data_IF_792709032515
#
_entry.id   IF_792709032515
#
_cell.length_a   1.000
_cell.length_b   1.000
_cell.length_c   1.000
_cell.angle_alpha   90.00
_cell.angle_beta   90.00
_cell.angle_gamma   90.00
#
_symmetry.space_group_name_H-M   'P 1'
#
loop_
_entity.id
_entity.type
_entity.pdbx_description
1 polymer ?
#
# COMPACT_ATOMS: atom_id res chain seq x y z
N UNK A 1 -7.93 28.80 7.38
CA UNK A 1 -7.72 27.50 7.73
C UNK A 1 -5.72 27.65 7.75
N UNK A 2 -5.20 27.05 8.79
CA UNK A 2 -3.46 27.14 8.74
C UNK A 2 -3.75 25.83 8.68
N UNK A 3 -2.79 25.46 7.55
CA UNK A 3 -2.74 23.89 7.32
C UNK A 3 -1.47 24.07 8.72
N UNK A 4 -1.44 22.95 9.03
CA UNK A 4 -0.44 22.37 10.23
C UNK A 4 0.73 21.69 9.44
N UNK A 5 1.96 21.66 9.67
CA UNK A 5 2.96 20.90 8.98
C UNK A 5 2.81 19.48 9.22
N UNK A 6 1.80 18.73 10.04
CA UNK A 6 1.38 17.88 10.77
C UNK A 6 0.71 17.26 9.23
N UNK A 7 -0.36 18.08 8.34
CA UNK A 7 -0.52 17.80 7.01
C UNK A 7 -0.11 17.71 5.56
N UNK A 8 1.22 18.18 5.83
CA UNK A 8 1.78 18.01 4.73
C UNK A 8 2.31 16.87 4.18
N UNK A 9 2.69 16.58 2.62
CA UNK A 9 2.98 15.09 2.10
C UNK A 9 3.60 15.13 0.80
N UNK A 10 4.47 14.83 0.64
CA UNK A 10 5.34 14.52 -0.30
C UNK A 10 5.05 13.55 -1.48
N UNK A 11 3.74 13.74 -1.65
CA UNK A 11 2.60 12.74 -2.55
C UNK A 11 2.43 13.87 -3.43
N UNK A 12 2.72 13.93 -4.93
CA UNK A 12 2.76 14.71 -5.92
C UNK A 12 2.24 13.57 -7.07
N UNK A 13 1.22 14.30 -8.09
CA UNK A 13 0.83 14.02 -8.78
C UNK A 13 1.88 12.82 -10.07
N UNK A 14 3.26 13.12 -10.09
CA UNK A 14 4.32 12.05 -10.24
C UNK A 14 4.74 11.42 -9.49
N UNK A 15 4.08 11.41 -8.49
CA UNK A 15 5.09 10.56 -7.66
C UNK A 15 3.96 9.82 -6.20
N UNK A 16 2.82 9.29 -6.99
CA UNK A 16 2.51 8.60 -5.83
C UNK A 16 2.58 7.66 -4.89
N UNK A 17 2.52 7.83 -3.91
CA UNK A 17 2.45 6.48 -2.77
C UNK A 17 1.20 5.78 -2.23
N UNK A 18 1.31 4.55 -1.83
CA UNK A 18 0.36 3.81 -1.30
C UNK A 18 -0.33 4.75 -0.56
N UNK A 19 -1.85 4.23 -0.23
CA UNK A 19 -2.57 4.75 0.69
C UNK A 19 -3.66 3.58 0.88
N UNK A 20 -4.34 3.94 2.11
CA UNK A 20 -5.45 2.69 2.16
C UNK A 20 -6.51 3.41 1.53
N UNK A 21 -7.08 2.04 0.71
CA UNK A 21 -8.21 1.98 -0.06
C UNK A 21 -9.75 1.95 0.56
N UNK A 22 -10.21 2.84 0.52
CA UNK A 22 -11.54 2.52 1.53
C UNK A 22 -13.02 1.50 0.40
N UNK A 23 -12.52 1.36 -0.53
CA UNK A 23 -13.28 0.62 -0.82
C UNK A 23 -13.23 -1.49 -1.40
N UNK A 24 -11.81 -1.41 -1.09
CA UNK A 24 -11.33 -2.52 -1.33
C UNK A 24 -11.00 -2.94 0.55
N UNK A 25 -11.75 -3.28 1.19
CA UNK A 25 -11.60 -3.55 2.35
C UNK A 25 -12.90 -3.97 3.17
N UNK A 26 -12.79 -4.50 4.10
CA UNK A 26 -14.18 -4.76 4.94
C UNK A 26 -13.76 -3.67 5.32
N UNK A 27 -14.18 -2.43 5.21
CA UNK A 27 -13.89 -1.45 5.76
C UNK A 27 -15.97 -2.01 6.95
N UNK A 28 -15.44 -2.55 8.01
CA UNK A 28 -16.70 -2.61 8.55
C UNK A 28 -17.56 -1.30 9.25
N UNK A 29 -19.04 -0.82 9.24
CA UNK A 29 -18.87 0.56 9.53
C UNK A 29 -18.67 1.54 10.40
N UNK A 30 -17.68 0.73 11.27
CA UNK A 30 -16.85 1.65 12.23
C UNK A 30 -15.98 2.27 12.49
N UNK A 31 -14.73 1.56 11.05
CA UNK A 31 -13.41 2.17 10.60
C UNK A 31 -13.61 3.38 9.92
N UNK A 32 -13.07 4.30 10.77
CA UNK A 32 -12.57 5.86 9.83
C UNK A 32 -11.06 5.82 9.45
N UNK A 33 -11.17 6.54 8.26
CA UNK A 33 -9.91 7.08 7.68
C UNK A 33 -9.53 8.27 7.56
N UNK A 34 -8.57 9.21 7.74
CA UNK A 34 -8.72 10.40 7.84
C UNK A 34 -6.74 10.55 7.19
N UNK A 35 -6.35 11.82 7.17
CA UNK A 35 -5.24 12.26 6.83
C UNK A 35 -4.58 12.02 5.27
N UNK A 36 -5.82 11.72 4.53
CA UNK A 36 -5.43 11.01 3.08
C UNK A 36 -5.78 9.70 3.11
N UNK A 37 -6.27 8.67 3.81
CA UNK A 37 -6.54 7.44 3.85
C UNK A 37 -4.82 6.65 4.84
N UNK A 38 -4.05 7.78 5.13
CA UNK A 38 -3.15 7.08 5.77
C UNK A 38 -3.39 6.63 7.48
N UNK A 39 -4.07 7.68 8.13
CA UNK A 39 -4.80 7.38 9.37
C UNK A 39 -5.82 6.40 9.57
N UNK A 40 -5.61 5.04 10.41
CA UNK A 40 -6.67 4.49 10.35
C UNK A 40 -7.25 4.07 12.21
N UNK A 41 -8.76 4.36 12.44
CA UNK A 41 -9.36 4.69 14.01
C UNK A 41 -10.27 3.65 13.23
N UNK A 42 -10.42 2.76 14.94
CA UNK A 42 -11.31 1.62 15.24
C UNK A 42 -11.52 1.28 14.16
N UNK A 43 -12.21 0.03 14.68
CA UNK A 43 -12.71 -0.84 13.84
C UNK A 43 -12.99 -2.65 14.48
N UNK A 44 -14.59 -2.58 14.89
CA UNK A 44 -13.82 -4.07 15.30
C UNK A 44 -14.20 -5.14 14.37
N UNK A 45 -12.92 -5.50 14.63
CA UNK A 45 -12.83 -6.76 13.38
C UNK A 45 -12.35 -6.00 11.78
N UNK A 46 -12.10 -5.11 11.81
CA UNK A 46 -12.17 -4.31 10.32
C UNK A 46 -10.30 -4.41 9.99
N UNK A 47 -10.28 -4.30 8.56
CA UNK A 47 -8.83 -4.56 7.71
C UNK A 47 -8.84 -3.11 6.80
N UNK A 48 -7.71 -2.14 6.63
CA UNK A 48 -7.18 -1.49 5.90
C UNK A 48 -6.36 -2.01 5.07
N UNK A 49 -6.75 -1.70 3.61
CA UNK A 49 -5.83 -2.43 2.55
C UNK A 49 -5.07 -1.35 2.12
N UNK A 50 -3.84 -1.61 1.48
CA UNK A 50 -3.74 -0.16 0.17
C UNK A 50 -3.51 -1.24 -0.91
N UNK A 51 -4.75 -1.03 -1.55
CA UNK A 51 -5.09 -2.12 -2.63
C UNK A 51 -4.19 -1.53 -3.64
N UNK A 52 -4.29 -0.86 -4.13
CA UNK A 52 -3.35 0.01 -5.22
C UNK A 52 -2.13 -0.25 -5.49
N UNK A 53 -1.25 -1.00 -4.53
CA UNK A 53 -0.21 -1.42 -4.46
C UNK A 53 0.27 -2.46 -3.84
N UNK A 54 0.05 -3.65 -4.85
CA UNK A 54 0.49 -4.68 -4.54
C UNK A 54 2.12 -4.94 -4.29
N UNK A 55 2.78 -5.73 -3.73
CA UNK A 55 3.92 -5.91 -2.85
C UNK A 55 4.47 -6.56 -4.68
N UNK A 56 5.33 -5.87 -5.26
CA UNK A 56 6.39 -6.78 -6.20
C UNK A 56 7.69 -6.99 -6.21
N UNK A 57 7.86 -7.95 -6.61
CA UNK A 57 9.23 -8.41 -6.68
C UNK A 57 10.34 -7.70 -6.10
N UNK A 58 11.13 -7.48 -5.22
CA UNK A 58 12.08 -6.70 -4.20
C UNK A 58 12.31 -6.87 -3.26
N UNK A 59 12.61 -5.13 -2.43
CA UNK A 59 12.55 -5.02 -1.28
C UNK A 59 11.63 -3.85 -0.80
N UNK A 60 10.82 -3.85 0.48
CA UNK A 60 9.97 -2.79 0.25
C UNK A 60 10.00 -2.54 1.88
N UNK A 61 9.96 -1.09 2.39
CA UNK A 61 9.69 -0.69 3.40
C UNK A 61 8.20 0.58 3.69
N UNK A 62 7.64 0.34 5.06
CA UNK A 62 6.96 1.38 5.24
C UNK A 62 6.68 1.48 6.90
N UNK A 63 6.17 1.95 7.64
CA UNK A 63 6.10 2.52 8.91
C UNK A 63 4.76 2.98 9.52
N UNK A 64 4.54 2.19 10.91
CA UNK A 64 3.09 2.22 11.28
C UNK A 64 3.61 2.77 12.83
N UNK A 65 2.50 4.32 12.62
CA UNK A 65 2.98 4.96 14.46
C UNK A 65 1.57 4.20 15.03
N UNK A 66 1.67 3.55 15.94
CA UNK A 66 0.75 3.20 16.80
C UNK A 66 0.50 4.18 17.91
N UNK A 67 -0.82 5.17 17.41
CA UNK A 67 -0.80 6.53 18.24
C UNK A 67 -1.92 6.00 19.41
N UNK A 68 -2.83 5.11 19.43
CA UNK A 68 -3.35 4.87 20.98
C UNK A 68 -3.50 2.92 20.91
N UNK A 69 -4.26 2.52 21.66
CA UNK A 69 -4.24 1.32 22.08
C UNK A 69 -4.00 0.03 20.87
N UNK A 70 -2.38 -1.04 21.08
CA UNK A 70 -1.83 -1.15 19.58
C UNK A 70 -3.15 -2.65 20.57
N UNK A 71 -2.97 -2.95 21.65
CA UNK A 71 -3.47 -4.47 21.38
C UNK A 71 -4.56 -4.96 20.78
N UNK A 72 -4.10 -6.06 20.05
CA UNK A 72 -4.88 -7.12 19.14
C UNK A 72 -5.47 -5.56 17.57
N UNK A 73 -4.23 -5.09 17.67
CA UNK A 73 -3.53 -5.00 15.85
C UNK A 73 -2.69 -5.77 15.21
N UNK A 74 -3.07 -6.01 14.28
CA UNK A 74 -2.53 -6.50 13.28
C UNK A 74 -1.42 -5.70 12.11
N UNK A 75 -0.33 -6.00 11.91
CA UNK A 75 0.42 -5.21 10.74
C UNK A 75 1.06 -5.89 9.98
N UNK A 76 0.76 -5.53 8.69
CA UNK A 76 1.29 -6.90 7.51
C UNK A 76 0.48 -6.50 6.51
N UNK A 77 0.92 -8.05 5.63
CA UNK A 77 0.15 -7.68 4.46
C UNK A 77 -0.91 -8.79 4.13
N UNK A 78 -1.64 -8.86 3.30
CA UNK A 78 -2.89 -9.40 2.72
C UNK A 78 -3.46 -9.77 1.85
N UNK A 79 -3.80 -10.59 1.79
CA UNK A 79 -4.52 -11.28 0.50
C UNK A 79 -5.42 -10.38 -0.10
N UNK A 80 -5.82 -9.60 -1.18
CA UNK A 80 -7.06 -8.38 -1.23
C UNK A 80 -8.20 -9.37 -2.36
N UNK A 81 -7.91 -10.52 -2.80
CA UNK A 81 -8.43 -11.37 -3.42
C UNK A 81 -9.95 -12.09 -2.25
N UNK A 82 -9.14 -11.91 -1.02
CA UNK A 82 -10.21 -12.67 0.04
C UNK A 82 -11.18 -11.69 0.29
N UNK A 83 -12.52 -12.30 0.40
CA UNK A 83 -13.75 -11.47 1.01
C UNK A 83 -13.18 -11.57 2.39
N UNK A 84 -13.20 -9.86 2.59
CA UNK A 84 -12.90 -9.63 4.14
C UNK A 84 -14.60 -9.56 4.84
N UNK A 85 -14.87 -10.91 5.44
CA UNK A 85 -15.83 -10.32 6.96
C UNK A 85 -15.21 -9.57 7.88
N UNK A 86 -16.46 -8.73 8.59
CA UNK A 86 -15.69 -8.35 9.77
C UNK A 86 -15.91 -9.47 10.69
N UNK A 87 -14.81 -9.87 11.18
CA UNK A 87 -14.62 -10.80 12.30
C UNK A 87 -12.95 -10.32 13.20
N UNK A 88 -13.39 -10.73 14.66
CA UNK A 88 -12.76 -10.66 15.54
C UNK A 88 -11.57 -11.97 15.33
N UNK A 89 -11.52 -12.70 14.50
CA UNK A 89 -10.71 -13.99 14.24
C UNK A 89 -9.99 -13.03 13.33
N UNK A 90 -8.42 -13.59 13.17
CA UNK A 90 -8.05 -13.14 12.48
C UNK A 90 -7.78 -13.10 10.70
N UNK A 91 -8.38 -12.36 9.93
CA UNK A 91 -8.57 -12.98 8.25
C UNK A 91 -7.31 -13.47 7.89
N UNK A 92 -6.65 -13.79 6.61
CA UNK A 92 -5.42 -14.24 6.01
C UNK A 92 -4.27 -12.91 5.65
N UNK A 93 -4.05 -12.73 7.02
CA UNK A 93 -3.19 -12.04 6.99
C UNK A 93 -1.48 -12.38 8.02
N UNK A 94 -0.23 -11.72 7.34
CA UNK A 94 0.78 -12.29 7.83
C UNK A 94 1.16 -10.69 7.87
N UNK A 95 1.97 -10.95 8.91
CA UNK A 95 2.45 -9.77 9.72
C UNK A 95 2.89 -10.25 11.03
N UNK A 96 2.79 -9.43 12.06
CA UNK A 96 2.83 -9.23 13.36
C UNK A 96 1.44 -8.49 14.13
N UNK A 97 0.81 -9.51 14.96
CA UNK A 97 -0.20 -9.30 16.24
C UNK A 97 0.03 -8.97 17.59
N UNK A 98 -0.02 -7.89 17.93
CA UNK A 98 0.06 -7.53 19.46
C UNK A 98 -0.85 -8.02 20.17
N UNK A 99 -0.75 -9.19 21.03
CA UNK A 99 -1.72 -9.58 22.05
C UNK A 99 -1.55 -9.12 23.28
N UNK A 100 -1.68 -8.06 24.31
CA UNK A 100 -1.73 -7.80 25.12
C UNK A 100 0.12 -7.40 25.39
N UNK A 101 0.80 -8.70 26.31
CA UNK A 101 1.81 -8.31 26.75
C UNK A 101 3.08 -8.93 25.52
N UNK A 102 2.61 -9.49 24.27
CA UNK A 102 3.38 -10.39 23.63
C UNK A 102 3.09 -10.39 22.20
N UNK A 103 3.85 -9.80 21.46
CA UNK A 103 3.59 -9.80 20.17
C UNK A 103 4.07 -11.40 19.22
N UNK A 104 2.69 -11.73 18.54
CA UNK A 104 2.92 -13.21 17.74
C UNK A 104 3.15 -12.57 16.33
N UNK A 105 3.93 -13.87 15.94
CA UNK A 105 3.82 -13.86 14.36
C UNK A 105 2.76 -14.25 13.86
N UNK A 106 2.41 -14.07 12.66
CA UNK A 106 1.11 -14.50 11.88
C UNK A 106 1.14 -14.70 10.22
N UNK A 107 0.76 -16.21 9.83
CA UNK A 107 1.12 -16.10 9.22
C UNK A 107 -0.27 -16.57 7.82
N UNK A 108 -0.44 -15.90 6.61
CA UNK A 108 -1.93 -16.77 6.41
C UNK A 108 -3.17 -17.04 6.94
N UNK A 109 -3.65 -15.88 8.03
CA UNK A 109 -4.35 -16.38 9.02
C UNK A 109 -4.52 -17.85 10.10
N UNK A 110 -3.46 -18.50 9.54
CA UNK A 110 -3.53 -19.46 10.48
C UNK A 110 -2.73 -19.64 11.75
N UNK A 111 -2.99 -20.18 12.89
CA UNK A 111 -2.28 -20.19 14.16
C UNK A 111 -1.18 -19.57 14.31
N UNK A 112 -1.37 -18.93 15.26
CA UNK A 112 0.21 -17.77 15.93
C UNK A 112 1.44 -18.99 16.04
N UNK A 113 1.97 -18.90 14.67
CA UNK A 113 3.19 -20.17 14.97
C UNK A 113 4.27 -18.92 16.60
N UNK A 114 4.00 -19.64 17.58
CA UNK A 114 4.61 -19.19 19.20
C UNK A 114 5.84 -19.86 19.04
N UNK A 115 6.44 -20.18 17.89
CA UNK A 115 7.88 -20.62 18.11
C UNK A 115 8.63 -19.22 17.02
N UNK A 116 8.19 -18.45 16.70
CA UNK A 116 8.91 -17.15 16.42
C UNK A 116 9.81 -16.74 17.45
N UNK A 117 10.90 -15.57 17.52
CA UNK A 117 11.39 -15.38 18.58
C UNK A 117 10.38 -13.81 19.36
N UNK A 118 11.10 -13.84 20.78
CA UNK A 118 9.95 -12.80 21.25
C UNK A 118 10.50 -11.54 21.28
N UNK A 119 9.23 -10.69 20.18
CA UNK A 119 9.54 -9.47 19.91
C UNK A 119 9.21 -8.50 20.98
N UNK A 120 9.76 -7.30 20.62
CA UNK A 120 9.64 -6.27 21.17
C UNK A 120 8.30 -6.05 21.48
N UNK A 121 7.13 -6.14 22.42
CA UNK A 121 5.97 -5.11 22.42
C UNK A 121 5.89 -3.67 21.99
N UNK A 122 5.18 -3.59 21.15
CA UNK A 122 4.74 -1.75 20.84
C UNK A 122 4.32 -1.55 22.17
N UNK A 123 4.26 0.33 22.35
CA UNK A 123 3.34 0.63 22.88
C UNK A 123 2.51 1.75 22.06
N UNK A 124 1.84 2.79 22.71
CA UNK A 124 1.13 3.65 22.38
C UNK A 124 1.96 4.71 21.98
N UNK A 125 2.43 5.27 20.36
CA UNK A 125 3.59 6.31 20.40
C UNK A 125 4.92 6.06 19.57
N UNK A 126 4.70 4.47 19.71
CA UNK A 126 5.76 3.60 19.01
C UNK A 126 5.54 3.78 17.99
N UNK A 127 6.64 3.58 17.11
CA UNK A 127 6.80 3.11 15.15
C UNK A 127 6.97 1.67 15.05
N UNK A 128 6.45 1.08 14.91
CA UNK A 128 6.58 -0.21 13.60
C UNK A 128 7.21 -0.41 12.76
N UNK A 129 8.00 -0.27 12.00
CA UNK A 129 8.78 -0.59 10.74
C UNK A 129 8.67 -1.82 9.89
N UNK A 130 8.31 -2.24 8.56
CA UNK A 130 7.81 -3.23 8.20
C UNK A 130 8.82 -3.13 7.17
N UNK A 131 9.57 -4.12 7.19
CA UNK A 131 10.56 -4.72 5.96
C UNK A 131 10.15 -5.78 4.99
N UNK A 132 9.86 -5.37 3.74
CA UNK A 132 9.12 -6.80 2.83
C UNK A 132 10.46 -7.09 1.83
N UNK A 133 10.41 -8.62 1.70
CA UNK A 133 11.14 -9.23 0.68
C UNK A 133 10.03 -9.93 -0.10
N UNK A 134 10.26 -9.60 -1.46
CA UNK A 134 9.46 -10.90 -2.55
C UNK A 134 10.27 -11.22 -3.68
N UNK A 135 10.60 -12.67 -3.66
CA UNK A 135 11.33 -12.94 -4.87
C UNK A 135 10.22 -14.08 -4.81
N UNK A 136 9.69 -13.82 -6.69
CA UNK A 136 8.33 -14.53 -6.91
C UNK A 136 7.19 -14.86 -6.05
N UNK A 137 7.37 -15.89 -5.51
CA UNK A 137 6.29 -16.35 -4.50
C UNK A 137 6.73 -16.43 -3.19
N UNK A 138 7.71 -15.85 -3.43
CA UNK A 138 8.36 -16.13 -2.00
C UNK A 138 8.54 -15.05 -0.60
N UNK A 139 7.62 -14.68 0.18
CA UNK A 139 7.57 -13.42 1.21
C UNK A 139 8.51 -13.74 2.49
N UNK A 140 9.93 -12.42 2.56
CA UNK A 140 10.14 -12.58 4.00
C UNK A 140 9.58 -11.14 4.74
N UNK A 141 9.81 -11.25 5.69
CA UNK A 141 9.67 -9.75 6.40
C UNK A 141 10.10 -9.75 8.28
N UNK A 142 10.86 -8.20 8.08
CA UNK A 142 11.53 -8.36 9.67
C UNK A 142 10.67 -7.22 9.90
N UNK A 143 11.20 -6.77 11.34
CA UNK A 143 10.70 -5.75 12.02
C UNK A 143 11.66 -4.78 12.58
N UNK A 144 10.74 -3.70 12.52
CA UNK A 144 11.51 -2.87 14.12
C UNK A 144 10.87 -2.30 14.89
N UNK A 145 11.17 -1.83 16.11
CA UNK A 145 10.29 -1.06 16.88
C UNK A 145 11.29 0.09 17.03
N UNK A 146 10.99 1.44 16.88
CA UNK A 146 11.60 2.69 17.32
C UNK A 146 13.03 2.61 16.24
N UNK A 147 13.12 2.00 15.07
CA UNK A 147 14.19 2.07 14.67
C UNK A 147 15.37 0.41 14.81
N UNK A 148 14.86 0.14 15.86
CA UNK A 148 15.62 -1.25 16.46
C UNK A 148 15.32 -2.26 15.60
N UNK A 149 16.08 -3.15 15.14
CA UNK A 149 15.15 -4.59 14.91
C UNK A 149 15.00 -5.03 16.13
N UNK A 150 13.89 -6.05 15.78
CA UNK A 150 12.76 -6.75 17.26
C UNK A 150 12.91 -7.94 17.03
N UNK A 151 13.80 -8.49 15.56
CA UNK A 151 14.67 -9.69 16.09
C UNK A 151 15.45 -10.00 15.29
N UNK A 152 15.66 -10.75 14.15
CA UNK A 152 16.47 -10.42 12.98
C UNK A 152 16.42 -9.35 11.83
N UNK A 153 18.21 -9.08 12.07
CA UNK A 153 18.48 -7.41 11.32
C UNK A 153 18.09 -7.83 9.58
N UNK A 154 17.20 -6.44 9.57
CA UNK A 154 16.25 -6.51 8.08
C UNK A 154 18.24 -6.58 6.88
N UNK A 155 18.56 -7.19 5.76
CA UNK A 155 18.90 -7.01 5.08
C UNK A 155 18.15 -7.36 3.75
N UNK A 156 18.80 -6.26 2.77
CA UNK A 156 17.95 -6.25 1.14
C UNK A 156 18.91 -7.01 0.28
N UNK A 157 18.98 -8.65 1.19
CA UNK A 157 19.74 -9.83 0.03
C UNK A 157 18.19 -10.72 0.38
N UNK A 158 18.66 -11.58 -0.82
CA UNK A 158 17.97 -12.92 -0.99
C UNK A 158 18.25 -14.09 0.53
N UNK A 159 19.40 -14.03 0.78
CA UNK A 159 19.78 -14.82 1.71
C UNK A 159 19.53 -14.86 3.20
N UNK A 160 19.16 -13.28 3.32
CA UNK A 160 19.15 -12.93 4.71
C UNK A 160 18.09 -13.64 5.51
N UNK A 161 18.30 -14.01 6.47
CA UNK A 161 16.93 -14.93 7.49
C UNK A 161 15.64 -13.65 7.91
N UNK A 162 14.88 -14.24 7.71
CA UNK A 162 13.72 -13.21 7.79
C UNK A 162 12.75 -13.38 9.30
N UNK A 163 12.32 -12.42 10.11
CA UNK A 163 11.43 -13.01 11.07
C UNK A 163 10.50 -13.81 10.66
N UNK A 164 9.40 -13.55 9.75
CA UNK A 164 8.50 -14.51 8.92
C UNK A 164 8.92 -14.61 7.52
N UNK A 165 8.73 -16.14 7.46
CA UNK A 165 8.77 -16.32 5.69
C UNK A 165 7.69 -17.25 5.73
N UNK A 166 6.61 -17.09 4.13
CA UNK A 166 6.23 -17.51 3.48
C UNK A 166 5.76 -17.30 2.16
N UNK A 167 5.35 -18.39 1.72
CA UNK A 167 4.49 -18.27 -0.10
C UNK A 167 3.23 -17.88 -0.10
N UNK A 168 2.98 -16.96 -1.46
CA UNK A 168 2.08 -16.88 -1.92
C UNK A 168 2.02 -16.46 -3.27
N UNK A 169 1.11 -17.74 -4.15
CA UNK A 169 1.01 -17.46 -5.23
C UNK A 169 -0.17 -16.16 -5.89
N UNK A 170 -0.11 -15.29 -5.34
CA UNK A 170 -1.14 -13.79 -5.39
C UNK A 170 -0.23 -12.72 -4.59
N UNK A 171 -0.61 -11.45 -5.29
CA UNK A 171 0.33 -10.44 -4.63
C UNK A 171 -0.65 -10.26 -3.46
N UNK A 172 -0.06 -10.17 -2.34
CA UNK A 172 -0.66 -9.35 -1.37
C UNK A 172 -0.04 -7.71 -0.94
N UNK A 173 -0.97 -6.81 -0.48
CA UNK A 173 -1.01 -5.62 -0.26
C UNK A 173 -0.85 -5.46 1.26
N UNK A 174 0.34 -4.36 2.15
CA UNK A 174 -0.05 -3.40 3.22
C UNK A 174 -1.91 -3.79 3.75
N UNK A 175 -1.23 -4.16 4.62
CA UNK A 175 -2.42 -4.25 5.90
C UNK A 175 -2.35 -3.79 7.29
N UNK A 176 -3.33 -3.58 7.65
CA UNK A 176 -3.79 -3.05 9.16
C UNK A 176 -5.03 -3.94 9.81
N UNK A 177 -4.98 -4.72 10.38
CA UNK A 177 -6.40 -5.12 10.98
C UNK A 177 -6.45 -4.59 12.63
N UNK A 178 -7.93 -4.27 13.33
CA UNK A 178 -7.88 -4.47 14.34
C UNK A 178 -9.09 -5.88 15.08
N UNK A 179 -8.62 -6.80 14.98
CA UNK A 179 -9.28 -7.44 16.10
C UNK A 179 -10.60 -7.42 16.76
N UNK A 180 -10.67 -6.63 18.17
CA UNK A 180 -11.41 -6.42 19.29
C UNK A 180 -11.66 -4.88 19.16
N UNK A 181 -12.85 -4.29 19.81
CA UNK A 181 -13.51 -3.18 19.63
C UNK A 181 -12.99 -2.00 20.80
N UNK A 182 -12.45 -1.40 20.33
CA UNK A 182 -11.63 -0.09 21.48
C UNK A 182 -11.37 0.92 20.33
N UNK A 183 -10.66 2.13 21.18
CA UNK A 183 -10.50 3.51 20.30
C UNK A 183 -8.52 2.75 19.78
N UNK A 184 -8.21 2.46 19.08
CA UNK A 184 -7.39 1.85 18.33
C UNK A 184 -7.08 3.11 17.09
N UNK A 185 -6.19 3.39 16.79
CA UNK A 185 -5.34 4.33 15.63
C UNK A 185 -3.81 3.82 15.74
N UNK A 186 -3.68 3.82 14.47
CA UNK A 186 -2.51 4.33 13.85
C UNK A 186 -2.51 4.88 12.27
N UNK A 187 -1.49 5.12 12.00
CA UNK A 187 -1.18 6.24 11.39
C UNK A 187 -0.21 5.36 10.55
N UNK A 188 0.04 5.14 9.13
CA UNK A 188 0.29 4.51 8.15
C UNK A 188 1.14 5.64 7.71
N UNK A 189 2.78 5.24 7.33
CA UNK A 189 3.70 6.19 6.20
C UNK A 189 4.39 4.96 5.10
N UNK A 190 3.99 5.01 3.71
CA UNK A 190 4.27 4.32 3.19
C UNK A 190 5.77 5.26 2.44
N UNK A 191 6.10 6.15 2.77
CA UNK A 191 7.14 7.27 2.73
C UNK A 191 7.13 9.04 1.83
N UNK A 192 5.26 9.28 2.16
CA UNK A 192 5.13 10.27 2.11
C UNK A 192 5.07 11.51 3.27
N UNK A 193 4.79 10.96 4.75
CA UNK A 193 4.66 11.58 5.43
C UNK A 193 5.84 12.74 5.62
N UNK A 194 5.82 13.69 6.35
CA UNK A 194 6.93 14.46 6.63
C UNK A 194 7.32 14.64 8.31
N UNK A 195 6.03 14.07 8.81
CA UNK A 195 6.26 13.74 10.10
C UNK A 195 5.03 13.38 10.80
N UNK A 196 4.60 12.50 11.54
CA UNK A 196 3.18 11.38 12.28
C UNK A 196 2.49 12.70 13.13
N UNK A 197 1.20 12.50 13.32
CA UNK A 197 0.72 13.67 14.02
C UNK A 197 0.93 13.89 15.59
N UNK A 198 0.83 15.04 15.80
CA UNK A 198 1.71 15.70 17.32
C UNK A 198 3.20 15.62 17.22
N UNK A 199 4.11 14.87 16.29
CA UNK A 199 5.42 14.85 16.25
C UNK A 199 5.60 16.20 16.06
N UNK A 200 6.98 16.31 17.14
CA UNK A 200 7.82 17.73 17.01
C UNK A 200 8.96 17.40 16.04
N UNK A 201 9.53 16.22 15.60
CA UNK A 201 10.39 15.89 14.45
C UNK A 201 10.15 16.17 12.80
N UNK A 202 10.29 17.01 11.71
CA UNK A 202 10.58 16.56 10.50
C UNK A 202 11.31 14.84 10.46
N UNK A 203 10.43 14.45 9.25
CA UNK A 203 11.39 13.19 9.08
C UNK A 203 12.32 13.46 7.94
N UNK A 204 13.34 12.40 7.79
CA UNK A 204 14.43 12.28 7.12
C UNK A 204 14.34 11.82 5.53
N UNK A 205 14.86 12.31 4.89
CA UNK A 205 14.73 12.39 3.78
C UNK A 205 15.66 10.84 2.99
N UNK A 206 15.15 9.68 3.17
CA UNK A 206 16.18 8.42 2.39
C UNK A 206 15.51 7.25 1.42
N UNK A 207 15.94 6.40 0.94
CA UNK A 207 15.25 5.70 -0.07
C UNK A 207 14.12 5.57 -0.82
N UNK A 208 13.38 7.08 -1.28
CA UNK A 208 12.90 7.48 -2.03
C UNK A 208 11.78 7.83 -1.33
N UNK A 209 11.53 7.88 0.08
CA UNK A 209 10.57 8.61 1.10
C UNK A 209 11.29 9.51 2.19
N UNK A 210 10.29 9.68 3.04
CA UNK A 210 10.55 10.78 4.45
C UNK A 210 10.23 9.57 5.66
N UNK A 211 10.78 9.42 6.20
CA UNK A 211 11.14 8.40 7.48
C UNK A 211 11.34 8.82 8.72
N UNK A 212 10.77 8.47 9.55
CA UNK A 212 10.76 8.56 11.21
C UNK A 212 12.08 7.68 11.70
N UNK A 213 12.53 6.60 11.01
CA UNK A 213 13.81 5.29 10.92
C UNK A 213 13.66 5.04 10.11
N UNK A 214 14.74 5.84 9.40
CA UNK A 214 15.14 5.60 7.80
C UNK A 214 15.48 4.04 7.74
N UNK A 215 15.06 3.11 6.65
CA UNK A 215 15.14 2.31 6.49
C UNK A 215 16.65 2.12 6.28
N UNK A 216 16.85 0.09 6.24
CA UNK A 216 18.03 -0.35 5.96
C UNK A 216 18.23 -0.08 3.91
N UNK A 217 19.79 0.06 3.96
CA UNK A 217 20.09 0.23 2.59
C UNK A 217 19.43 -0.77 1.81
N UNK A 218 18.85 -0.44 0.54
CA UNK A 218 18.22 -1.20 0.06
C UNK A 218 16.62 -1.54 -0.38
N UNK A 219 16.26 -1.44 0.74
CA UNK A 219 14.83 -1.21 1.29
C UNK A 219 14.23 0.39 0.69
N UNK A 220 12.96 0.13 -0.25
CA UNK A 220 12.16 1.42 -1.07
C UNK A 220 10.89 1.98 -0.56
N UNK A 221 10.72 2.66 -0.71
CA UNK A 221 9.30 3.46 -0.55
C UNK A 221 8.31 2.56 -1.39
N UNK A 222 7.28 2.64 -0.68
CA UNK A 222 5.88 2.11 -1.60
C UNK A 222 5.12 3.28 -2.48
N UNK A 223 6.06 3.51 -3.53
CA UNK A 223 5.47 4.35 -4.42
C UNK A 223 5.33 3.83 -6.01
N UNK A 224 4.52 4.83 -6.65
CA UNK A 224 5.04 4.48 -8.43
C UNK A 224 6.22 4.15 -8.78
N UNK A 225 7.01 5.25 -8.15
CA UNK A 225 8.34 5.25 -9.06
C UNK A 225 9.13 3.74 -8.70
N UNK A 226 8.78 3.45 -7.89
CA UNK A 226 9.91 1.94 -7.41
C UNK A 226 9.02 0.95 -7.83
N UNK A 227 7.84 0.66 -8.80
CA UNK A 227 7.31 -0.40 -9.19
C UNK A 227 8.13 -0.58 -10.79
N UNK A 228 7.89 -1.84 -10.44
CA UNK A 228 9.02 -2.30 -12.03
C UNK A 228 8.34 -2.64 -13.04
N UNK A 229 8.38 -1.34 -14.12
CA UNK A 229 7.63 -1.41 -15.52
C UNK A 229 7.89 -2.49 -16.47
N UNK A 230 8.97 -3.12 -15.93
CA UNK A 230 9.26 -4.41 -17.05
C UNK A 230 8.90 -5.80 -16.25
N UNK A 231 8.21 -5.84 -15.18
CA UNK A 231 7.74 -7.18 -14.68
C UNK A 231 6.69 -7.68 -15.69
N UNK A 232 6.62 -9.06 -15.08
CA UNK A 232 5.53 -9.87 -15.79
C UNK A 232 3.78 -9.06 -15.65
N UNK A 233 2.59 -9.23 -16.72
CA UNK A 233 1.82 -9.09 -16.22
C UNK A 233 1.86 -7.60 -15.91
N UNK A 234 2.39 -7.01 -16.66
CA UNK A 234 1.92 -5.14 -17.24
C UNK A 234 1.22 -5.05 -17.67
N UNK A 235 0.26 -4.37 -17.71
CA UNK A 235 -0.85 -3.54 -18.31
C UNK A 235 0.02 -3.29 -19.79
N UNK A 236 -0.68 -4.34 -20.91
CA UNK A 236 -0.07 -4.13 -22.24
C UNK A 236 -0.77 -3.36 -23.05
N UNK A 237 -1.66 -3.02 -22.92
CA UNK A 237 -3.42 -2.13 -23.41
C UNK A 237 -4.21 -1.78 -22.23
N UNK A 238 -5.15 -0.28 -22.40
CA UNK A 238 -6.30 -0.30 -21.25
C UNK A 238 -7.15 0.62 -22.15
N UNK A 239 -8.21 0.37 -21.68
CA UNK A 239 -9.85 0.74 -22.50
C UNK A 239 -10.31 1.86 -21.63
N UNK A 240 -10.28 3.15 -21.61
CA UNK A 240 -10.96 3.91 -20.03
C UNK A 240 -12.51 4.56 -20.74
N UNK A 241 -12.95 4.33 -20.00
CA UNK A 241 -14.70 5.38 -20.09
C UNK A 241 -14.98 5.20 -18.66
N UNK A 242 -15.42 6.85 -18.84
CA UNK A 242 -16.25 7.76 -18.23
C UNK A 242 -17.56 7.25 -18.17
N UNK A 243 -18.60 6.71 -16.65
CA UNK A 243 -19.61 6.12 -17.01
C UNK A 243 -20.58 7.56 -16.58
N UNK A 244 -20.35 8.34 -15.65
CA UNK A 244 -21.27 9.56 -15.66
C UNK A 244 -21.19 11.08 -16.66
N UNK A 245 -19.89 10.94 -17.61
CA UNK A 245 -20.09 11.80 -18.39
C UNK A 245 -20.03 11.36 -19.52
N UNK A 246 -20.53 11.82 -20.77
CA UNK A 246 -20.16 12.17 -22.17
C UNK A 246 -18.77 12.49 -22.57
N UNK A 247 -18.15 12.00 -22.16
CA UNK A 247 -16.52 11.93 -22.31
C UNK A 247 -15.89 10.62 -23.16
N UNK A 248 -15.09 11.30 -23.85
CA UNK A 248 -14.50 10.05 -24.84
C UNK A 248 -13.87 8.91 -24.47
N UNK A 249 -13.61 7.82 -25.28
CA UNK A 249 -13.28 6.84 -25.24
C UNK A 249 -11.92 6.39 -24.98
N UNK A 250 -11.12 6.16 -23.85
CA UNK A 250 -9.64 6.39 -24.44
C UNK A 250 -9.00 5.63 -24.00
N UNK A 251 -8.08 4.79 -25.50
CA UNK A 251 -7.80 3.63 -25.65
C UNK A 251 -6.13 3.94 -25.45
N UNK A 252 -5.09 3.03 -24.93
CA UNK A 252 -3.95 3.42 -24.40
C UNK A 252 -3.18 1.61 -24.66
N UNK A 253 -2.15 2.02 -25.14
CA UNK A 253 -0.86 0.51 -25.32
C UNK A 253 0.53 1.29 -25.10
N UNK A 254 1.37 0.11 -24.35
CA UNK A 254 2.58 0.69 -24.40
C UNK A 254 3.87 0.27 -25.76
N UNK A 255 3.32 -0.35 -26.67
CA UNK A 255 4.17 0.45 -28.25
C UNK A 255 3.78 1.69 -28.27
N UNK A 256 2.58 2.74 -28.68
CA UNK A 256 2.40 3.70 -28.51
C UNK A 256 3.01 4.48 -27.17
N UNK A 257 3.36 4.15 -26.06
CA UNK A 257 3.45 4.91 -24.89
C UNK A 257 2.85 5.39 -24.38
N UNK A 258 3.25 5.88 -23.00
CA UNK A 258 2.13 6.74 -22.12
C UNK A 258 1.73 8.10 -22.81
N UNK A 259 0.91 8.98 -22.59
CA UNK A 259 0.16 10.00 -22.91
C UNK A 259 -0.22 9.94 -24.34
N UNK A 260 0.40 8.90 -25.48
CA UNK A 260 -0.78 8.39 -26.53
C UNK A 260 -1.88 7.70 -26.48
N UNK A 261 -2.71 8.88 -26.77
CA UNK A 261 -4.36 7.96 -26.98
C UNK A 261 -4.52 7.85 -28.16
N UNK A 262 -5.82 6.81 -28.27
CA UNK A 262 -6.86 7.02 -29.64
C UNK A 262 -8.00 6.92 -28.70
N UNK A 263 -8.82 7.81 -29.41
CA UNK A 263 -9.81 7.93 -29.00
C UNK A 263 -10.91 7.06 -29.90
N UNK A 264 -11.76 6.10 -29.64
CA UNK A 264 -12.36 5.23 -30.26
C UNK A 264 -13.84 5.50 -30.35
N UNK A 265 -14.73 6.54 -30.26
CA UNK A 265 -15.93 6.96 -30.60
C UNK A 265 -15.88 8.26 -31.23
N UNK A 266 -14.63 8.61 -32.41
CA UNK A 266 -14.63 9.85 -32.75
C UNK A 266 -14.61 9.61 -34.30
N UNK A 267 -15.15 10.62 -35.27
CA UNK A 267 -15.27 10.76 -36.55
C UNK A 267 -13.66 11.08 -36.79
N UNK A 268 -13.11 11.53 -36.51
CA UNK A 268 -12.12 12.53 -37.08
C UNK A 268 -10.85 11.14 -37.81
N UNK A 269 -10.66 11.95 -38.64
CA UNK A 269 -9.33 10.83 -39.21
C UNK A 269 -8.03 11.13 -38.59
N UNK A 270 -7.82 11.38 -37.35
CA UNK A 270 -6.37 11.46 -36.61
C UNK A 270 -7.18 11.07 -35.16
N UNK A 271 -7.31 9.84 -34.93
CA UNK A 271 -7.51 9.90 -33.44
C UNK A 271 -7.10 9.46 -32.55
N UNK A 272 -5.61 9.32 -33.03
CA UNK A 272 -4.75 9.69 -31.98
C UNK A 272 -4.09 11.13 -31.63
N UNK A 273 -3.89 11.24 -30.43
CA UNK A 273 -3.73 12.65 -29.80
C UNK A 273 -2.43 12.26 -28.88
N UNK A 274 -1.95 13.23 -28.39
CA UNK A 274 -0.83 13.39 -27.37
C UNK A 274 -1.57 13.99 -26.59
N UNK A 275 -1.58 13.43 -25.19
CA UNK A 275 -2.02 14.00 -23.57
C UNK A 275 -1.19 13.17 -22.73
N UNK A 276 -0.05 14.32 -21.94
CA UNK A 276 0.15 13.21 -20.59
C UNK A 276 -0.65 13.19 -19.57
N UNK A 277 -1.68 14.17 -19.55
CA UNK A 277 -2.49 13.91 -18.21
C UNK A 277 -3.34 12.96 -18.60
N UNK A 278 -3.36 11.92 -19.46
CA UNK A 278 -4.57 10.73 -19.33
C UNK A 278 -4.07 9.56 -18.68
N UNK A 279 -2.63 8.65 -19.24
CA UNK A 279 -2.42 7.52 -19.00
C UNK A 279 -0.47 7.92 -18.64
N UNK A 280 -0.35 8.01 -17.46
CA UNK A 280 0.97 7.91 -17.33
C UNK A 280 2.10 7.03 -17.01
N UNK A 281 1.64 6.26 -16.83
CA UNK A 281 2.29 5.11 -16.79
C UNK A 281 1.09 3.33 -16.70
N UNK A 282 1.92 2.46 -17.27
CA UNK A 282 1.60 1.01 -17.39
C UNK A 282 2.05 0.29 -16.15
N UNK A 283 1.34 -0.20 -15.39
CA UNK A 283 1.39 -0.84 -14.09
C UNK A 283 1.06 -2.66 -13.78
N UNK A 284 1.70 -2.99 -13.17
CA UNK A 284 1.57 -4.47 -12.97
C UNK A 284 -0.27 -4.41 -12.84
N UNK A 285 -1.20 -5.00 -13.56
CA UNK A 285 -2.38 -5.09 -13.01
C UNK A 285 -3.14 -3.99 -13.65
N UNK A 286 -2.78 -2.69 -14.05
CA UNK A 286 -3.39 -1.55 -13.91
C UNK A 286 -2.31 -0.54 -14.78
N UNK A 287 -3.07 1.28 -14.42
CA UNK A 287 -2.63 2.12 -14.87
C UNK A 287 -2.47 3.30 -14.27
N UNK A 288 -1.02 3.89 -14.43
CA UNK A 288 -1.43 5.38 -13.70
C UNK A 288 -2.35 6.30 -14.51
N UNK A 289 -3.29 6.95 -14.19
CA UNK A 289 -4.45 7.87 -14.82
C UNK A 289 -3.48 9.32 -14.01
N UNK A 290 -3.44 10.32 -15.22
CA UNK A 290 -3.22 11.96 -14.72
C UNK A 290 -4.41 12.84 -14.20
N UNK A 291 -4.84 14.04 -14.40
CA UNK A 291 -5.56 14.78 -13.90
C UNK A 291 -6.90 14.79 -15.03
N UNK A 292 -6.73 14.26 -16.46
CA UNK A 292 -7.64 14.42 -17.88
C UNK A 292 -8.85 14.10 -17.39
N UNK A 293 -10.19 15.68 -17.71
CA UNK A 293 -11.23 14.75 -17.41
C UNK A 293 -11.68 13.38 -18.07
N UNK A 294 -11.35 12.83 -19.18
CA UNK A 294 -11.45 11.90 -19.70
C UNK A 294 -11.31 10.45 -18.77
N UNK A 295 -10.65 10.66 -18.06
CA UNK A 295 -9.55 9.79 -17.64
C UNK A 295 -10.14 9.98 -15.58
N UNK A 296 -9.78 10.75 -15.25
CA UNK A 296 -9.81 11.13 -13.81
C UNK A 296 -10.68 12.38 -13.24
N UNK A 297 -12.13 12.72 -13.51
CA UNK A 297 -12.92 13.63 -12.77
C UNK A 297 -13.04 13.05 -11.15
N UNK A 298 -13.63 14.65 -9.98
CA UNK A 298 -13.73 13.87 -8.53
C UNK A 298 -15.14 13.88 -8.58
N UNK A 299 -15.59 12.36 -8.19
CA UNK A 299 -16.90 11.94 -7.89
C UNK A 299 -17.39 11.54 -9.14
N UNK A 300 -16.77 10.99 -9.96
CA UNK A 300 -17.22 10.52 -11.11
C UNK A 300 -16.72 8.86 -11.23
N UNK A 301 -17.95 7.79 -11.61
CA UNK A 301 -17.52 6.92 -11.93
C UNK A 301 -16.59 6.42 -12.70
N UNK A 302 -15.45 5.34 -12.97
CA UNK A 302 -14.58 4.94 -14.64
C UNK A 302 -15.00 3.23 -14.83
N UNK A 303 -14.71 3.45 -16.00
CA UNK A 303 -14.64 1.53 -15.79
C UNK A 303 -13.22 1.47 -16.85
N UNK A 304 -13.02 0.49 -16.52
CA UNK A 304 -11.36 0.17 -16.83
C UNK A 304 -11.27 -1.16 -17.36
N UNK A 305 -10.41 -1.62 -18.66
CA UNK A 305 -10.89 -2.71 -19.54
C UNK A 305 -9.00 -3.20 -19.72
N UNK A 306 -8.65 -3.73 -19.61
CA UNK A 306 -7.35 -4.22 -19.30
C UNK A 306 -6.30 -5.45 -20.12
N UNK A 307 -5.33 -5.16 -21.14
CA UNK A 307 -5.45 -6.55 -21.00
C UNK A 307 -3.46 -6.84 -20.59
N UNK A 308 -3.01 -7.89 -20.42
CA UNK A 308 -1.68 -7.95 -19.63
C UNK A 308 -0.42 -8.47 -20.59
N UNK A 309 0.51 -7.84 -20.78
CA UNK A 309 1.68 -8.89 -21.09
C UNK A 309 1.23 -10.25 -21.27
N UNK A 310 1.25 -10.81 -22.16
CA UNK A 310 1.43 -12.76 -21.93
C UNK A 310 2.68 -12.53 -21.21
N UNK A 311 3.09 -13.77 -20.97
CA UNK A 311 4.10 -13.90 -20.42
C UNK A 311 5.26 -14.88 -21.53
#
# INVERSE_FOLDING_TARGET
ATIGTENQVADVPSKNYAVYNTVKGAVHTAMSMSEGNLTTKDGNGSVALAAGFPIQDGYWYYEVNTVEDVNNMVFGLYNPATTVTASTSNPSLSGIQVTGATVVMQNNGGSNSSSGPTLSNPSAGDVVGIYIRKVKNNYGMWFSLNGTAMSNTPAATETATPDISFAATIELVPAVHYSNPGTKEAQTNFGQLLQFDGGATSFNAASDGYWKHAPVTGFKALNQDNLDETASKLTAWAWIKNRDADDSHILVDRNRGVGKTVTTDTTTTTPETTNSDTVQRFLQRGVQVGKDEEVNTVNEDYILWQWLMGE
#
